data_IF_457886331384
#
_entry.id   IF_457886331384
#
_cell.length_a   1.000
_cell.length_b   1.000
_cell.length_c   1.000
_cell.angle_alpha   90.00
_cell.angle_beta   90.00
_cell.angle_gamma   90.00
#
_symmetry.space_group_name_H-M   'P 1'
#
loop_
_entity.id
_entity.type
_entity.pdbx_description
1 polymer ?
#
# COMPACT_ATOMS: atom_id res chain seq x y z
N UNK A 1 -26.70 2.08 -18.45
CA UNK A 1 -26.17 3.06 -17.83
C UNK A 1 -26.75 4.36 -18.10
N UNK A 2 -26.80 5.40 -19.26
CA UNK A 2 -27.54 6.07 -19.78
C UNK A 2 -29.17 6.71 -18.71
N UNK A 3 -29.76 5.50 -19.06
CA UNK A 3 -31.11 5.85 -18.27
C UNK A 3 -31.22 5.18 -16.64
N UNK A 4 -29.89 4.76 -15.96
CA UNK A 4 -29.85 4.44 -14.73
C UNK A 4 -29.11 5.74 -14.39
N UNK A 5 -28.52 6.65 -14.86
CA UNK A 5 -28.13 8.08 -14.03
C UNK A 5 -29.22 8.99 -13.90
N UNK A 6 -30.65 8.48 -14.38
CA UNK A 6 -31.72 9.31 -14.02
C UNK A 6 -31.87 10.08 -12.88
N UNK A 7 -31.35 11.55 -12.64
CA UNK A 7 -32.06 11.63 -11.27
C UNK A 7 -29.99 12.21 -10.28
N UNK A 8 -29.14 11.49 -11.46
CA UNK A 8 -28.07 11.55 -10.52
C UNK A 8 -27.18 12.35 -11.68
N UNK A 9 -27.23 12.76 -12.56
CA UNK A 9 -26.87 14.01 -13.80
C UNK A 9 -27.57 14.69 -13.17
N UNK A 10 -26.39 15.71 -12.93
CA UNK A 10 -27.27 17.45 -12.86
C UNK A 10 -27.62 17.93 -14.63
N UNK A 11 -28.21 18.39 -14.11
CA UNK A 11 -29.15 18.87 -16.03
C UNK A 11 -28.06 19.64 -17.04
N UNK A 12 -26.70 20.32 -16.19
CA UNK A 12 -25.70 20.72 -16.60
C UNK A 12 -24.71 19.92 -16.93
N UNK A 13 -24.78 18.75 -16.47
CA UNK A 13 -23.99 17.54 -16.64
C UNK A 13 -22.40 17.69 -15.84
N UNK A 14 -22.41 19.31 -14.88
CA UNK A 14 -21.34 19.73 -14.06
C UNK A 14 -21.05 18.60 -12.67
N UNK A 15 -21.63 17.85 -12.58
CA UNK A 15 -21.69 16.57 -11.85
C UNK A 15 -20.90 15.05 -12.82
N UNK A 16 -20.45 15.45 -13.82
CA UNK A 16 -19.73 14.14 -14.26
C UNK A 16 -18.01 13.87 -14.01
N UNK A 17 -18.20 14.78 -12.89
CA UNK A 17 -16.42 14.61 -12.86
C UNK A 17 -16.02 13.11 -12.40
N UNK A 18 -14.46 12.69 -12.85
CA UNK A 18 -13.56 11.36 -12.37
C UNK A 18 -14.06 11.56 -10.87
N UNK A 19 -13.81 12.62 -9.95
CA UNK A 19 -14.52 12.10 -8.35
C UNK A 19 -15.45 11.41 -8.00
N UNK A 20 -16.58 11.48 -8.60
CA UNK A 20 -17.60 11.12 -8.42
C UNK A 20 -17.65 9.39 -7.69
N UNK A 21 -18.23 9.53 -6.58
CA UNK A 21 -18.47 8.23 -6.30
C UNK A 21 -19.99 7.20 -7.05
N UNK A 22 -21.04 7.99 -7.20
CA UNK A 22 -22.07 7.66 -8.20
C UNK A 22 -21.53 6.87 -9.35
N UNK A 23 -20.47 7.76 -10.12
CA UNK A 23 -19.84 7.63 -11.17
C UNK A 23 -18.75 6.01 -11.26
N UNK A 24 -17.81 6.15 -10.38
CA UNK A 24 -17.03 4.90 -9.93
C UNK A 24 -17.90 3.28 -9.55
N UNK A 25 -19.25 3.44 -8.73
CA UNK A 25 -20.11 2.34 -8.48
C UNK A 25 -20.56 1.99 -9.99
N UNK A 26 -21.42 3.30 -10.42
CA UNK A 26 -21.72 2.96 -12.49
C UNK A 26 -20.99 2.29 -12.64
N UNK A 27 -19.46 3.28 -13.14
CA UNK A 27 -18.65 2.31 -13.88
C UNK A 27 -18.36 1.10 -13.47
N UNK A 28 -18.20 0.73 -12.61
CA UNK A 28 -17.79 -0.57 -12.09
C UNK A 28 -18.49 -2.11 -12.14
N UNK A 29 -19.87 -1.33 -10.94
CA UNK A 29 -20.67 -2.56 -11.07
C UNK A 29 -21.54 -2.42 -12.54
N UNK A 30 -21.85 -1.18 -13.10
CA UNK A 30 -22.50 -1.39 -14.38
C UNK A 30 -21.79 -1.98 -15.56
N UNK A 31 -20.12 -2.25 -15.48
CA UNK A 31 -19.57 -2.83 -16.24
C UNK A 31 -19.65 -4.55 -15.58
N UNK A 32 -19.39 -4.58 -14.69
CA UNK A 32 -19.19 -6.24 -14.18
C UNK A 32 -21.08 -6.82 -14.60
N UNK A 33 -21.81 -5.71 -14.57
CA UNK A 33 -22.88 -6.86 -14.63
C UNK A 33 -23.44 -7.53 -16.10
N UNK A 34 -22.39 -6.84 -17.02
CA UNK A 34 -22.45 -7.42 -18.61
C UNK A 34 -21.70 -8.93 -18.19
N UNK A 35 -20.75 -9.43 -17.44
CA UNK A 35 -20.10 -10.45 -17.17
C UNK A 35 -21.20 -11.57 -16.28
N UNK A 36 -21.08 -12.91 -16.50
CA UNK A 36 -21.81 -13.86 -15.57
C UNK A 36 -21.18 -13.79 -13.70
N UNK A 37 -21.93 -13.55 -13.14
CA UNK A 37 -21.59 -13.69 -11.32
C UNK A 37 -20.51 -14.39 -11.07
N UNK A 38 -20.58 -15.75 -11.51
CA UNK A 38 -19.42 -16.62 -10.77
C UNK A 38 -18.49 -16.15 -11.68
N UNK A 39 -18.56 -15.37 -12.99
CA UNK A 39 -17.00 -14.56 -13.30
C UNK A 39 -16.39 -14.12 -13.72
N UNK A 40 -17.53 -12.98 -12.80
CA UNK A 40 -17.23 -11.51 -12.50
C UNK A 40 -17.31 -11.58 -11.33
N UNK A 41 -18.78 -10.50 -10.70
CA UNK A 41 -18.58 -9.82 -9.72
C UNK A 41 -17.96 -10.87 -8.42
N UNK A 42 -18.49 -12.26 -8.74
CA UNK A 42 -18.52 -13.02 -7.44
C UNK A 42 -16.83 -13.17 -7.09
N UNK A 43 -16.11 -13.90 -8.27
CA UNK A 43 -14.38 -14.01 -7.36
C UNK A 43 -14.20 -12.72 -7.36
N UNK A 44 -14.13 -11.65 -7.38
CA UNK A 44 -13.75 -10.48 -7.17
C UNK A 44 -14.23 -10.28 -5.87
N UNK A 45 -15.28 -10.06 -5.71
CA UNK A 45 -15.48 -9.75 -3.82
C UNK A 45 -15.11 -11.21 -3.20
N UNK A 46 -15.33 -12.38 -3.66
CA UNK A 46 -14.60 -13.29 -2.48
C UNK A 46 -12.87 -12.96 -2.60
N UNK A 47 -12.29 -12.32 -3.39
CA UNK A 47 -11.21 -12.81 -3.23
C UNK A 47 -10.42 -11.39 -2.58
N UNK A 48 -11.04 -10.13 -2.57
CA UNK A 48 -10.79 -9.03 -1.98
C UNK A 48 -11.55 -9.28 -0.27
N UNK A 49 -12.55 -10.25 0.34
CA UNK A 49 -13.05 -10.24 0.62
C UNK A 49 -12.07 -11.49 2.24
N UNK A 50 -11.77 -12.32 1.57
CA UNK A 50 -10.43 -13.18 2.12
C UNK A 50 -9.24 -12.36 2.18
N UNK A 51 -8.44 -11.38 1.04
CA UNK A 51 -7.87 -10.54 1.82
C UNK A 51 -7.84 -9.96 3.14
N UNK A 52 -9.39 -9.49 3.57
CA UNK A 52 -9.42 -8.67 4.62
C UNK A 52 -9.81 -9.69 5.82
N UNK A 53 -9.96 -11.23 5.11
CA UNK A 53 -10.37 -11.81 6.76
C UNK A 53 -10.06 -11.93 7.87
N UNK A 54 -8.46 -11.45 8.11
CA UNK A 54 -8.31 -11.55 9.10
C UNK A 54 -8.65 -10.03 10.34
N UNK A 55 -9.37 -9.41 9.67
CA UNK A 55 -9.91 -7.99 10.05
C UNK A 55 -11.28 -8.45 10.20
N UNK A 56 -11.78 -9.37 9.73
CA UNK A 56 -13.34 -8.94 9.81
C UNK A 56 -13.97 -10.69 9.65
N UNK A 57 -14.27 -10.96 11.56
CA UNK A 57 -14.97 -12.53 11.71
C UNK A 57 -16.63 -12.93 10.75
N UNK A 58 -17.02 -12.14 10.04
CA UNK A 58 -18.29 -12.40 9.53
C UNK A 58 -18.10 -12.41 8.03
N UNK A 59 -16.18 -12.27 7.76
CA UNK A 59 -16.15 -12.84 6.28
C UNK A 59 -16.34 -13.86 5.77
N UNK A 60 -16.20 -15.15 6.55
CA UNK A 60 -16.05 -16.17 6.36
C UNK A 60 -17.55 -16.87 5.59
N UNK A 61 -18.61 -16.22 6.85
CA UNK A 61 -20.16 -16.44 6.80
C UNK A 61 -20.61 -15.83 5.15
N UNK A 62 -20.22 -14.71 5.03
CA UNK A 62 -20.69 -13.38 3.65
C UNK A 62 -20.07 -14.38 2.41
N UNK A 63 -18.38 -14.65 2.61
CA UNK A 63 -17.96 -15.15 1.69
C UNK A 63 -19.20 -16.66 1.01
N UNK A 64 -19.02 -17.94 2.26
CA UNK A 64 -19.87 -18.39 1.73
C UNK A 64 -21.51 -18.34 1.14
N UNK A 65 -22.08 -17.45 1.54
CA UNK A 65 -23.03 -16.67 0.77
C UNK A 65 -23.31 -16.39 -0.20
N UNK A 66 -22.25 -15.71 -0.37
CA UNK A 66 -21.48 -15.48 -1.79
C UNK A 66 -21.81 -16.57 -3.16
N UNK A 67 -20.50 -17.13 -1.99
CA UNK A 67 -20.40 -18.03 -3.15
C UNK A 67 -21.26 -19.52 -3.78
N UNK A 68 -22.03 -19.81 -3.10
CA UNK A 68 -23.02 -20.23 -3.12
C UNK A 68 -24.49 -20.19 -3.95
N UNK A 69 -24.66 -18.76 -4.02
CA UNK A 69 -25.28 -17.64 -5.13
C UNK A 69 -25.44 -18.66 -6.44
N UNK A 70 -26.43 -19.50 -6.73
CA UNK A 70 -26.45 -20.21 -8.06
C UNK A 70 -26.83 -19.14 -9.42
N UNK A 71 -26.78 -18.25 -9.84
CA UNK A 71 -26.91 -17.13 -10.89
C UNK A 71 -25.56 -16.96 -11.13
N UNK A 72 -25.86 -17.24 -12.55
CA UNK A 72 -25.10 -16.74 -13.63
C UNK A 72 -25.60 -15.14 -14.82
N UNK A 73 -26.48 -15.10 -14.94
CA UNK A 73 -26.61 -14.20 -15.57
C UNK A 73 -27.23 -12.67 -14.07
N UNK A 74 -26.65 -11.95 -14.19
CA UNK A 74 -27.24 -10.71 -13.71
C UNK A 74 -27.69 -9.36 -14.38
N UNK A 75 -27.94 -9.25 -15.33
CA UNK A 75 -27.91 -8.22 -16.84
C UNK A 75 -29.51 -7.80 -16.10
N UNK A 76 -30.36 -8.82 -15.57
CA UNK A 76 -31.28 -8.22 -15.35
C UNK A 76 -31.87 -7.37 -14.32
N UNK A 77 -32.17 -6.39 -14.14
CA UNK A 77 -32.98 -5.51 -13.15
C UNK A 77 -33.63 -5.77 -12.02
N UNK A 78 -33.65 -7.51 -11.87
CA UNK A 78 -34.13 -8.33 -10.89
C UNK A 78 -32.80 -8.54 -10.28
N UNK A 79 -31.76 -8.70 -10.76
CA UNK A 79 -30.37 -9.60 -10.02
C UNK A 79 -29.65 -7.98 -9.59
N UNK A 80 -29.47 -7.04 -10.15
CA UNK A 80 -28.89 -5.71 -9.75
C UNK A 80 -29.39 -4.50 -9.79
N UNK A 81 -29.86 -4.01 -8.85
CA UNK A 81 -30.48 -2.55 -8.94
C UNK A 81 -29.72 -1.21 -8.91
N UNK A 82 -29.60 -0.52 -9.15
CA UNK A 82 -28.44 0.66 -8.95
C UNK A 82 -29.74 1.75 -8.05
N UNK A 83 -29.17 2.19 -7.08
CA UNK A 83 -29.54 3.65 -6.19
C UNK A 83 -31.07 3.47 -6.14
N UNK A 84 -32.03 1.90 -5.71
CA UNK A 84 -33.42 1.52 -4.95
C UNK A 84 -33.48 2.69 -4.05
N UNK A 85 -34.25 3.10 -3.98
CA UNK A 85 -35.38 3.92 -3.39
C UNK A 85 -35.90 3.72 -2.48
N UNK A 86 -35.45 4.10 -0.86
CA UNK A 86 -36.44 3.55 0.14
C UNK A 86 -36.45 4.78 0.78
N UNK A 87 -37.37 4.79 1.49
CA UNK A 87 -38.29 5.74 2.90
C UNK A 87 -37.02 6.39 3.78
N UNK A 88 -35.96 5.52 3.98
CA UNK A 88 -34.84 5.61 5.11
C UNK A 88 -34.10 6.13 4.38
N UNK A 89 -33.51 6.16 2.70
CA UNK A 89 -31.91 6.35 2.19
C UNK A 89 -32.16 5.79 0.75
N UNK A 90 -30.65 5.20 0.37
CA UNK A 90 -30.95 5.18 -1.06
C UNK A 90 -29.70 4.24 -1.24
N UNK A 91 -29.66 3.04 -1.23
CA UNK A 91 -28.35 1.79 -1.27
C UNK A 91 -27.65 2.37 -2.62
N UNK A 92 -26.38 2.32 -2.60
CA UNK A 92 -25.40 2.55 -4.08
C UNK A 92 -26.05 1.26 -4.67
N UNK A 93 -25.70 -0.13 -4.52
CA UNK A 93 -26.16 -1.21 -5.17
C UNK A 93 -27.03 -1.95 -4.56
N UNK A 94 -27.89 -2.54 -4.83
CA UNK A 94 -28.73 -3.75 -4.74
C UNK A 94 -28.65 -5.34 -5.01
N UNK A 95 -27.92 -5.99 -4.77
CA UNK A 95 -27.55 -7.21 -5.90
C UNK A 95 -29.09 -8.48 -4.68
N UNK A 96 -29.85 -9.23 -5.50
CA UNK A 96 -30.54 -9.68 -5.32
C UNK A 96 -31.17 -11.61 -5.59
N UNK A 97 -30.22 -12.29 -4.67
CA UNK A 97 -30.08 -13.85 -5.67
C UNK A 97 -31.37 -14.49 -4.74
N UNK A 98 -31.29 -16.16 -4.86
CA UNK A 98 -32.06 -17.17 -4.35
C UNK A 98 -31.80 -17.48 -2.64
N UNK A 99 -30.49 -17.10 -2.03
CA UNK A 99 -30.20 -17.39 -1.26
C UNK A 99 -29.76 -16.11 -0.11
N UNK A 100 -30.09 -14.95 -0.58
CA UNK A 100 -29.55 -14.04 -0.43
C UNK A 100 -29.65 -12.56 -0.60
N UNK A 101 -29.43 -11.26 -0.20
CA UNK A 101 -29.62 -9.82 -0.15
C UNK A 101 -28.06 -9.48 -0.08
N UNK A 102 -27.64 -8.58 -1.15
CA UNK A 102 -26.45 -7.90 -0.58
C UNK A 102 -26.73 -6.08 -0.88
N UNK A 103 -27.00 -5.50 -0.45
CA UNK A 103 -26.98 -4.37 -0.15
C UNK A 103 -25.49 -3.73 -0.36
N UNK A 104 -25.13 -2.54 -1.29
CA UNK A 104 -23.32 -2.45 -1.44
C UNK A 104 -23.36 -0.71 -0.89
N UNK A 105 -22.67 -0.45 -0.08
CA UNK A 105 -22.14 0.87 -0.04
C UNK A 105 -21.28 1.44 -0.29
N UNK A 106 -20.85 2.54 -1.06
CA UNK A 106 -19.60 2.51 -1.71
C UNK A 106 -19.19 3.79 -0.96
N UNK A 107 -17.50 4.23 -1.11
CA UNK A 107 -17.14 5.29 -0.43
C UNK A 107 -15.57 5.27 -1.85
N UNK A 108 -16.03 7.19 -1.69
CA UNK A 108 -14.47 7.26 -2.78
C UNK A 108 -13.64 8.19 -2.42
N UNK A 109 -14.05 9.44 -2.46
CA UNK A 109 -13.58 11.02 -1.87
C UNK A 109 -14.69 11.20 -0.71
N UNK A 110 -15.83 10.91 -0.08
CA UNK A 110 -16.75 11.58 0.77
C UNK A 110 -16.95 9.97 1.79
N UNK A 111 -16.63 10.83 3.87
CA UNK A 111 -16.89 10.07 4.39
C UNK A 111 -18.58 9.84 4.55
N UNK A 112 -19.05 9.23 5.64
CA UNK A 112 -20.43 8.81 5.71
C UNK A 112 -21.26 10.35 5.72
N UNK A 113 -22.35 10.12 5.03
CA UNK A 113 -23.17 11.77 5.26
C UNK A 113 -23.80 11.82 6.06
N UNK A 114 -23.55 10.80 7.33
CA UNK A 114 -24.37 10.83 8.96
C UNK A 114 -23.70 10.06 9.69
N UNK A 115 -23.95 10.02 10.75
CA UNK A 115 -23.17 8.72 11.78
C UNK A 115 -24.09 7.66 11.78
N UNK A 116 -25.38 7.70 11.48
CA UNK A 116 -26.07 6.59 11.22
C UNK A 116 -26.31 5.97 9.94
N UNK A 117 -25.45 6.37 8.94
CA UNK A 117 -26.47 5.74 7.26
C UNK A 117 -25.83 4.66 7.63
N UNK A 118 -24.96 3.95 7.51
CA UNK A 118 -25.05 2.57 7.83
C UNK A 118 -25.78 1.59 8.42
N UNK A 119 -25.96 2.53 9.63
CA UNK A 119 -27.21 1.69 10.38
C UNK A 119 -28.40 1.43 9.75
N UNK A 120 -29.06 2.66 8.75
CA UNK A 120 -30.42 3.00 7.88
C UNK A 120 -30.34 2.04 6.65
N UNK A 121 -29.17 2.30 6.24
CA UNK A 121 -28.83 0.75 5.27
C UNK A 121 -29.39 -0.47 5.45
N UNK A 122 -28.82 -0.54 6.40
CA UNK A 122 -28.98 -2.43 7.31
C UNK A 122 -30.62 -2.59 7.50
N UNK A 123 -31.39 -1.01 7.90
CA UNK A 123 -32.64 -1.13 7.96
C UNK A 123 -33.35 -1.20 6.41
N UNK A 124 -32.83 -1.28 6.07
CA UNK A 124 -33.09 -1.14 4.54
C UNK A 124 -33.43 -2.52 4.01
N UNK A 125 -32.45 -3.49 4.04
CA UNK A 125 -32.37 -4.81 4.19
C UNK A 125 -33.12 -4.97 5.09
N UNK A 126 -33.39 -4.74 6.02
CA UNK A 126 -34.23 -5.16 7.55
C UNK A 126 -35.61 -5.86 6.59
N UNK A 127 -36.09 -4.62 5.48
CA UNK A 127 -37.50 -4.54 5.03
C UNK A 127 -38.04 -5.71 3.91
N UNK A 128 -36.29 -5.90 3.66
CA UNK A 128 -36.47 -7.39 2.36
C UNK A 128 -37.32 -8.02 3.12
N UNK A 129 -37.43 -9.03 1.93
CA UNK A 129 -38.30 -10.52 2.61
C UNK A 129 -37.35 -11.18 3.65
N UNK A 130 -37.71 -11.99 4.85
CA UNK A 130 -37.59 -12.39 5.93
C UNK A 130 -36.55 -13.75 5.34
N UNK A 131 -36.94 -14.46 3.74
CA UNK A 131 -36.71 -15.72 3.47
C UNK A 131 -35.28 -16.22 3.46
N UNK A 132 -34.05 -14.67 2.90
CA UNK A 132 -33.12 -14.95 2.83
C UNK A 132 -32.33 -14.24 3.50
N UNK A 133 -30.55 -14.47 3.67
CA UNK A 133 -29.99 -14.06 4.38
C UNK A 133 -29.40 -12.27 3.94
N UNK A 134 -29.24 -11.61 4.51
CA UNK A 134 -28.88 -9.98 4.33
C UNK A 134 -27.47 -9.84 4.38
N UNK A 135 -26.83 -9.38 3.83
CA UNK A 135 -25.20 -8.98 3.64
C UNK A 135 -25.46 -7.45 3.48
N UNK A 136 -24.82 -6.60 4.34
CA UNK A 136 -24.79 -5.18 3.91
C UNK A 136 -23.07 -4.96 4.06
N UNK A 137 -22.82 -4.82 2.25
CA UNK A 137 -20.77 -4.88 2.01
C UNK A 137 -20.69 -2.91 1.60
N UNK A 138 -19.73 -2.67 3.02
CA UNK A 138 -19.08 -1.43 3.18
C UNK A 138 -17.86 -1.79 2.04
N UNK A 139 -17.91 -0.64 1.14
CA UNK A 139 -16.41 -0.55 0.26
C UNK A 139 -16.04 0.66 0.40
N UNK A 140 -15.12 0.83 0.76
CA UNK A 140 -14.36 2.03 0.69
C UNK A 140 -12.46 2.00 0.78
N UNK A 141 -12.04 3.24 0.82
CA UNK A 141 -10.56 2.92 1.04
C UNK A 141 -10.14 2.03 2.28
N UNK A 142 -8.92 1.30 2.20
CA UNK A 142 -8.53 0.41 3.28
C UNK A 142 -8.39 1.26 4.85
N UNK A 143 -8.15 2.13 5.03
CA UNK A 143 -7.83 3.25 6.19
C UNK A 143 -9.33 3.65 6.85
N UNK A 144 -10.05 3.81 6.21
CA UNK A 144 -11.70 3.97 5.93
C UNK A 144 -12.51 2.92 6.66
N UNK A 145 -12.20 1.21 5.77
CA UNK A 145 -12.99 -0.06 6.26
C UNK A 145 -12.85 -0.37 7.51
N UNK A 146 -11.43 -0.11 8.44
CA UNK A 146 -11.60 -1.35 9.42
C UNK A 146 -12.23 -0.21 10.45
N UNK A 147 -12.15 1.28 10.93
CA UNK A 147 -12.37 2.24 11.67
C UNK A 147 -13.81 2.15 11.53
N UNK A 148 -14.64 1.93 10.19
CA UNK A 148 -16.05 2.03 10.44
C UNK A 148 -16.19 0.95 10.63
N UNK A 149 -15.86 -0.34 9.97
CA UNK A 149 -16.48 -1.72 10.64
C UNK A 149 -16.57 -1.99 12.33
N UNK A 150 -15.58 -1.28 13.27
CA UNK A 150 -15.47 -1.80 14.06
C UNK A 150 -16.72 -0.99 14.61
N UNK A 151 -16.89 0.50 14.46
CA UNK A 151 -18.14 1.12 14.83
C UNK A 151 -18.96 0.80 14.75
N UNK A 152 -19.62 -0.03 13.54
CA UNK A 152 -20.80 -0.19 13.26
C UNK A 152 -20.97 -1.64 13.11
N UNK A 153 -20.13 -2.74 13.35
CA UNK A 153 -20.28 -3.96 13.38
C UNK A 153 -22.05 -4.50 14.25
N UNK A 154 -21.60 -4.02 15.81
CA UNK A 154 -22.28 -4.93 16.78
C UNK A 154 -23.74 -3.79 16.81
N UNK A 155 -23.62 -3.03 16.40
CA UNK A 155 -25.10 -2.07 15.79
C UNK A 155 -25.89 -3.36 14.80
N UNK A 156 -25.11 -3.57 13.72
CA UNK A 156 -25.99 -3.92 12.18
C UNK A 156 -25.91 -5.64 12.38
N UNK A 157 -24.88 -6.04 13.09
CA UNK A 157 -25.18 -8.12 13.46
C UNK A 157 -26.20 -8.02 14.15
N UNK A 158 -26.77 -6.64 15.13
CA UNK A 158 -28.07 -7.28 15.95
C UNK A 158 -28.95 -7.28 15.38
N UNK A 159 -29.17 -6.65 14.48
CA UNK A 159 -30.75 -7.00 12.94
C UNK A 159 -30.47 -8.06 12.60
N UNK A 160 -29.59 -8.73 12.48
CA UNK A 160 -29.61 -9.99 11.80
C UNK A 160 -28.88 -9.74 10.34
N UNK A 161 -28.04 -8.52 10.00
CA UNK A 161 -27.27 -8.39 8.66
C UNK A 161 -26.12 -8.47 9.14
N UNK A 162 -25.33 -9.22 7.96
CA UNK A 162 -24.09 -9.79 7.92
C UNK A 162 -23.69 -8.68 7.48
N UNK A 163 -22.68 -7.97 8.27
CA UNK A 163 -22.03 -6.78 7.87
C UNK A 163 -20.15 -7.27 8.07
N UNK A 164 -19.98 -6.93 6.36
CA UNK A 164 -19.13 -6.69 5.94
C UNK A 164 -18.12 -5.82 5.13
N UNK A 165 -16.71 -5.30 4.90
CA UNK A 165 -16.00 -4.76 4.10
C UNK A 165 -15.51 -5.02 3.19
N UNK A 166 -15.03 -4.72 1.79
CA UNK A 166 -13.97 -4.66 1.11
C UNK A 166 -13.14 -3.59 0.85
N UNK A 167 -12.06 -3.21 0.77
CA UNK A 167 -11.31 -2.22 0.09
C UNK A 167 -11.13 -2.27 -1.32
N UNK A 168 -11.30 -0.93 -1.72
CA UNK A 168 -11.27 -0.51 -3.06
C UNK A 168 -9.82 -1.18 -3.57
N UNK A 169 -8.65 -1.16 -2.76
CA UNK A 169 -7.32 -1.83 -2.66
C UNK A 169 -7.35 -3.08 -3.06
N UNK A 170 -8.02 -4.28 -1.92
CA UNK A 170 -8.30 -5.29 -1.79
C UNK A 170 -9.41 -5.74 -2.81
N UNK A 171 -9.73 -5.36 -3.62
CA UNK A 171 -10.47 -4.88 -5.30
C UNK A 171 -9.79 -5.27 -5.98
N UNK A 172 -9.02 -4.20 -6.16
CA UNK A 172 -8.37 -4.23 -7.29
C UNK A 172 -7.56 -5.15 -6.98
N UNK A 173 -6.60 -5.51 -6.06
CA UNK A 173 -5.38 -7.19 -5.75
C UNK A 173 -6.48 -8.28 -6.44
N UNK A 174 -7.97 -8.21 -6.33
CA UNK A 174 -8.03 -9.48 -6.56
C UNK A 174 -8.43 -9.70 -8.30
N UNK A 175 -8.83 -8.40 -8.96
CA UNK A 175 -8.92 -8.44 -10.19
C UNK A 175 -7.51 -8.50 -10.91
N UNK A 176 -6.06 -8.08 -10.08
CA UNK A 176 -5.07 -8.50 -10.97
C UNK A 176 -4.59 -10.09 -10.88
N UNK A 177 -5.15 -10.09 -9.79
CA UNK A 177 -4.54 -11.65 -9.31
C UNK A 177 -5.75 -12.52 -10.28
N UNK A 178 -6.72 -12.35 -10.64
CA UNK A 178 -7.70 -13.02 -11.68
C UNK A 178 -6.93 -13.00 -13.01
N UNK A 179 -6.13 -11.71 -13.59
CA UNK A 179 -5.80 -12.16 -14.56
C UNK A 179 -4.53 -12.32 -14.48
N UNK A 180 -3.63 -12.81 -13.50
CA UNK A 180 -2.65 -13.42 -13.65
C UNK A 180 -2.43 -14.71 -13.30
N UNK A 181 -3.89 -14.86 -13.18
CA UNK A 181 -3.75 -16.59 -13.12
C UNK A 181 -3.51 -17.63 -14.05
N UNK A 182 -1.86 -17.49 -14.43
CA UNK A 182 -1.72 -18.92 -14.98
C UNK A 182 -1.90 -19.03 -16.86
N UNK A 183 -1.29 -20.21 -17.76
CA UNK A 183 -1.51 -20.57 -18.75
C UNK A 183 -2.63 -21.68 -18.94
N UNK A 184 -3.88 -21.42 -18.95
CA UNK A 184 -4.95 -21.98 -19.07
C UNK A 184 -6.55 -20.95 -18.75
N UNK A 185 -6.43 -19.52 -18.21
CA UNK A 185 -7.22 -18.65 -17.26
C UNK A 185 -8.84 -19.43 -18.14
N UNK A 186 -10.07 -19.77 -17.06
CA UNK A 186 -11.04 -19.60 -17.51
C UNK A 186 -11.80 -18.29 -18.41
N UNK A 187 -11.20 -17.54 -18.46
CA UNK A 187 -11.45 -15.80 -19.06
C UNK A 187 -11.66 -16.27 -20.48
N UNK A 188 -12.86 -15.76 -21.30
CA UNK A 188 -12.69 -15.13 -22.53
C UNK A 188 -11.75 -14.02 -22.60
N UNK A 189 -11.60 -13.63 -23.94
CA UNK A 189 -10.61 -12.61 -24.64
C UNK A 189 -11.48 -10.95 -23.75
N UNK A 190 -13.17 -10.98 -24.17
CA UNK A 190 -13.35 -9.53 -23.78
C UNK A 190 -13.96 -10.07 -22.43
N UNK A 191 -14.36 -10.97 -21.77
CA UNK A 191 -14.26 -11.02 -20.26
C UNK A 191 -12.45 -10.31 -19.50
N UNK A 192 -11.77 -10.74 -20.05
CA UNK A 192 -9.94 -10.41 -19.76
C UNK A 192 -9.81 -8.68 -20.13
N UNK A 193 -10.69 -8.37 -20.94
CA UNK A 193 -10.44 -6.91 -21.61
C UNK A 193 -11.37 -6.13 -20.75
N UNK A 194 -12.96 -6.20 -20.00
CA UNK A 194 -13.49 -5.63 -19.22
C UNK A 194 -12.62 -5.57 -17.27
N UNK A 195 -11.96 -6.61 -17.61
CA UNK A 195 -11.08 -6.50 -15.89
C UNK A 195 -10.10 -5.49 -16.27
N UNK A 196 -9.43 -6.26 -17.16
CA UNK A 196 -8.08 -5.29 -17.47
C UNK A 196 -8.77 -3.51 -17.05
N UNK A 197 -9.82 -3.05 -18.00
CA UNK A 197 -10.25 -1.85 -17.80
C UNK A 197 -10.61 -1.45 -16.55
N UNK A 198 -11.59 -2.11 -16.36
CA UNK A 198 -11.41 -1.79 -14.49
C UNK A 198 -10.29 -1.41 -13.59
N UNK A 199 -9.35 -2.59 -13.90
CA UNK A 199 -7.99 -2.73 -13.05
C UNK A 199 -7.30 -1.12 -13.49
N UNK A 200 -7.54 -1.07 -14.87
CA UNK A 200 -6.85 0.59 -15.21
C UNK A 200 -7.42 1.64 -14.73
N UNK A 201 -8.90 1.43 -14.22
CA UNK A 201 -9.98 2.25 -14.04
C UNK A 201 -9.41 3.06 -12.50
N UNK A 202 -9.36 1.66 -11.65
CA UNK A 202 -9.25 1.73 -9.86
C UNK A 202 -7.78 2.06 -10.19
N UNK A 203 -6.49 2.00 -10.54
CA UNK A 203 -4.96 2.53 -10.46
C UNK A 203 -5.43 4.08 -10.86
N UNK A 204 -6.08 4.25 -11.31
CA UNK A 204 -6.13 5.82 -12.07
C UNK A 204 -6.67 6.23 -10.97
N UNK A 205 -7.48 5.68 -9.92
CA UNK A 205 -8.04 6.52 -9.18
C UNK A 205 -7.24 6.61 -7.56
N UNK A 206 -5.80 5.69 -8.07
CA UNK A 206 -5.12 5.67 -6.65
C UNK A 206 -5.18 4.44 -5.91
N UNK A 207 -6.28 3.64 -5.92
CA UNK A 207 -6.31 2.32 -5.29
C UNK A 207 -5.35 1.28 -5.14
N UNK A 208 -4.51 1.70 -6.06
CA UNK A 208 -3.26 0.51 -6.22
C UNK A 208 -2.11 0.82 -5.26
N UNK A 209 -2.29 -0.59 -4.10
CA UNK A 209 -1.41 0.20 -2.73
C UNK A 209 0.17 -0.89 -2.99
N UNK A 210 1.24 0.14 -2.36
CA UNK A 210 2.38 -1.17 -2.83
C UNK A 210 2.17 -2.42 -2.31
N UNK A 211 2.40 -3.19 -3.50
CA UNK A 211 2.85 -4.75 -2.95
C UNK A 211 4.15 -5.22 -3.16
N UNK A 212 5.28 -4.64 -4.20
CA UNK A 212 6.19 -4.55 -4.55
C UNK A 212 6.86 -3.46 -5.03
N UNK A 213 8.14 -3.42 -4.98
CA UNK A 213 9.11 -2.01 -5.75
C UNK A 213 9.05 -2.50 -7.59
N UNK A 214 8.34 -3.93 -7.53
CA UNK A 214 7.88 -4.66 -8.74
C UNK A 214 6.52 -4.07 -9.38
N UNK A 215 5.59 -3.48 -8.39
CA UNK A 215 4.21 -3.50 -8.80
C UNK A 215 4.05 -1.75 -9.95
N UNK A 216 3.36 -2.04 -11.19
CA UNK A 216 3.06 -0.95 -11.66
C UNK A 216 4.65 -0.51 -12.85
N UNK A 217 5.54 -1.46 -13.40
CA UNK A 217 6.50 -1.39 -13.94
C UNK A 217 5.31 -1.71 -15.93
N UNK A 218 5.27 0.10 -16.34
CA UNK A 218 4.93 0.26 -17.16
C UNK A 218 5.73 -0.32 -18.17
N UNK A 219 5.35 -0.90 -18.90
CA UNK A 219 6.17 -1.49 -20.63
C UNK A 219 6.40 -0.87 -21.40
N UNK A 220 5.82 0.99 -20.98
CA UNK A 220 6.17 1.60 -21.95
C UNK A 220 5.76 2.81 -21.11
N UNK A 221 6.89 4.21 -21.49
CA UNK A 221 7.32 5.23 -20.97
C UNK A 221 5.65 6.58 -20.74
N UNK A 222 4.57 6.04 -21.94
CA UNK A 222 3.70 6.73 -22.06
C UNK A 222 2.48 6.49 -21.44
N UNK A 223 2.75 5.51 -20.42
CA UNK A 223 1.84 5.07 -19.32
C UNK A 223 2.15 5.90 -18.00
N UNK A 224 3.61 6.50 -17.84
CA UNK A 224 3.70 6.97 -16.94
C UNK A 224 3.32 8.50 -16.56
N UNK A 225 2.48 9.26 -16.57
CA UNK A 225 1.28 10.28 -16.71
C UNK A 225 1.78 11.21 -15.30
N UNK A 226 2.87 11.81 -15.55
CA UNK A 226 2.68 12.80 -14.29
C UNK A 226 3.34 14.14 -15.19
N UNK A 227 3.14 15.69 -14.48
CA UNK A 227 3.69 16.88 -14.97
C UNK A 227 5.30 16.76 -15.23
N UNK A 228 5.96 16.22 -14.22
CA UNK A 228 7.49 16.31 -14.22
C UNK A 228 7.95 15.69 -15.11
N UNK A 229 7.78 14.02 -15.55
CA UNK A 229 7.72 13.36 -16.70
C UNK A 229 7.74 14.09 -18.12
N UNK A 230 6.65 15.25 -18.37
CA UNK A 230 6.58 15.42 -19.08
C UNK A 230 7.66 16.65 -19.40
N UNK A 231 8.13 17.36 -18.16
CA UNK A 231 9.49 18.19 -18.17
C UNK A 231 10.23 17.89 -18.41
N UNK A 232 10.76 16.24 -18.50
CA UNK A 232 11.89 15.41 -18.07
C UNK A 232 12.13 14.94 -19.87
N UNK A 233 11.12 14.62 -20.37
CA UNK A 233 10.76 14.21 -22.05
C UNK A 233 11.25 15.38 -22.66
N UNK A 234 10.95 16.70 -22.16
CA UNK A 234 11.18 18.04 -22.78
C UNK A 234 12.71 18.33 -22.40
N UNK A 235 13.38 18.22 -21.54
CA UNK A 235 14.70 18.42 -21.02
C UNK A 235 15.88 17.96 -22.60
N UNK A 236 16.62 18.80 -22.99
CA UNK A 236 17.94 18.65 -23.81
C UNK A 236 18.90 17.48 -23.43
N UNK A 237 18.93 16.97 -22.00
CA UNK A 237 20.17 16.17 -21.02
C UNK A 237 19.00 14.78 -21.57
N UNK A 238 17.38 14.89 -21.69
CA UNK A 238 16.91 13.73 -22.08
C UNK A 238 17.57 12.67 -22.39
N UNK A 239 18.30 12.47 -23.45
CA UNK A 239 19.00 11.48 -24.07
C UNK A 239 20.26 10.46 -23.07
N UNK A 240 20.95 11.51 -22.79
CA UNK A 240 22.16 11.13 -21.28
C UNK A 240 21.11 10.46 -20.06
N UNK A 241 20.02 10.84 -19.72
CA UNK A 241 19.36 10.33 -18.92
C UNK A 241 18.78 9.07 -19.13
N UNK A 242 18.49 8.68 -20.11
CA UNK A 242 17.90 7.42 -21.10
C UNK A 242 18.95 6.02 -21.12
N UNK A 243 20.38 7.04 -20.97
CA UNK A 243 21.72 6.29 -21.51
C UNK A 243 22.97 6.24 -19.83
N UNK A 244 22.27 7.07 -18.90
CA UNK A 244 23.43 6.83 -18.06
C UNK A 244 22.36 5.48 -16.70
N UNK A 245 20.67 6.10 -17.08
CA UNK A 245 19.79 4.96 -16.18
C UNK A 245 19.74 4.25 -17.00
N UNK A 246 20.82 3.21 -17.73
CA UNK A 246 20.12 2.32 -18.80
C UNK A 246 19.76 1.47 -18.71
N UNK A 247 18.84 0.92 -17.51
CA UNK A 247 17.95 0.19 -17.18
C UNK A 247 16.50 1.22 -17.00
N UNK A 248 16.01 1.15 -17.86
CA UNK A 248 14.58 2.39 -18.16
C UNK A 248 13.55 1.57 -17.31
N UNK A 249 13.99 0.02 -16.71
CA UNK A 249 12.45 -0.45 -15.69
C UNK A 249 13.39 0.24 -13.99
N UNK A 250 14.60 0.92 -13.97
CA UNK A 250 14.76 1.62 -12.78
C UNK A 250 14.21 2.98 -12.90
N UNK A 251 13.87 3.64 -13.66
CA UNK A 251 13.45 5.17 -13.82
C UNK A 251 11.84 4.50 -13.64
N UNK A 252 11.09 3.83 -14.22
CA UNK A 252 9.49 3.77 -14.22
C UNK A 252 9.49 2.89 -12.84
N UNK A 253 10.44 2.44 -11.97
CA UNK A 253 10.14 1.55 -10.76
C UNK A 253 9.73 3.07 -9.69
N UNK A 254 10.23 4.25 -9.99
CA UNK A 254 9.97 5.29 -9.12
C UNK A 254 9.58 6.71 -9.23
N UNK A 255 8.49 6.61 -10.12
CA UNK A 255 7.15 7.75 -9.90
C UNK A 255 6.85 7.94 -8.51
N UNK A 256 7.15 9.38 -8.24
CA UNK A 256 7.09 10.41 -7.00
C UNK A 256 5.96 9.00 -5.78
N UNK A 257 5.01 8.78 -6.89
CA UNK A 257 3.94 7.82 -6.04
C UNK A 257 4.07 6.48 -5.52
N UNK A 258 4.72 5.77 -6.13
CA UNK A 258 5.33 4.62 -5.36
C UNK A 258 6.24 4.60 -4.73
N UNK A 259 7.61 5.58 -3.95
CA UNK A 259 7.94 6.18 -3.06
C UNK A 259 7.00 6.53 -1.87
N UNK A 260 6.06 7.25 -2.45
CA UNK A 260 5.41 7.85 -1.32
C UNK A 260 4.46 6.69 -0.60
N UNK A 261 4.17 5.72 -1.38
CA UNK A 261 3.22 4.68 -1.01
C UNK A 261 4.24 3.09 -0.08
N UNK A 262 5.51 3.33 -0.98
CA UNK A 262 6.77 2.78 -0.38
C UNK A 262 6.59 3.50 1.40
N UNK A 263 6.69 4.95 1.54
CA UNK A 263 7.06 5.51 2.94
C UNK A 263 6.02 4.95 3.69
N UNK A 264 4.55 5.17 2.85
CA UNK A 264 3.74 5.09 4.03
C UNK A 264 3.42 3.57 4.61
N UNK A 265 3.92 2.51 3.64
CA UNK A 265 3.68 1.24 4.27
C UNK A 265 4.56 0.96 4.92
N UNK A 266 6.14 1.42 5.19
CA UNK A 266 7.21 1.26 5.80
C UNK A 266 6.52 1.73 7.43
N UNK A 267 6.35 2.93 7.35
CA UNK A 267 5.77 3.99 8.05
C UNK A 267 4.43 3.19 9.09
N UNK A 268 3.04 2.71 8.73
CA UNK A 268 2.47 2.00 9.26
C UNK A 268 2.86 0.90 9.54
N UNK A 269 3.79 -0.17 9.60
CA UNK A 269 4.67 -1.06 9.84
C UNK A 269 5.59 -0.74 10.99
N UNK A 270 6.26 0.50 10.94
CA UNK A 270 7.12 0.88 11.96
C UNK A 270 6.16 0.85 13.47
N UNK A 271 4.81 1.04 13.34
CA UNK A 271 4.23 1.42 14.31
C UNK A 271 3.48 0.25 15.42
N UNK A 272 3.18 -0.82 14.06
CA UNK A 272 3.13 -2.45 14.48
C UNK A 272 4.27 -2.85 15.06
N UNK A 273 5.18 -3.08 14.82
CA UNK A 273 6.53 -3.46 15.76
C UNK A 273 6.88 -2.56 16.54
N UNK A 274 6.40 -1.52 17.30
CA UNK A 274 7.11 -0.86 18.35
C UNK A 274 7.85 0.60 17.87
N UNK A 275 8.16 1.08 16.71
CA UNK A 275 9.10 2.10 16.07
C UNK A 275 8.56 2.77 16.33
N UNK A 276 8.97 4.40 16.40
CA UNK A 276 8.82 5.50 16.31
C UNK A 276 9.22 5.92 15.14
N UNK A 277 8.56 6.36 14.21
CA UNK A 277 9.22 7.14 13.04
C UNK A 277 9.14 8.58 13.69
N UNK A 278 10.55 9.07 13.22
CA UNK A 278 11.18 10.25 13.50
C UNK A 278 10.99 11.26 12.79
N UNK A 279 11.40 11.00 11.17
CA UNK A 279 11.67 12.01 10.05
C UNK A 279 11.94 11.30 9.34
N UNK A 280 11.69 12.07 8.03
CA UNK A 280 12.20 11.27 6.77
C UNK A 280 12.20 12.57 5.95
N UNK A 281 13.28 11.90 5.20
CA UNK A 281 14.13 13.30 3.79
C UNK A 281 14.23 12.79 2.64
N UNK A 282 14.56 13.22 1.50
CA UNK A 282 14.02 12.96 0.00
C UNK A 282 15.37 13.46 -0.87
N UNK A 283 16.04 13.40 -2.03
CA UNK A 283 16.67 14.37 -2.37
C UNK A 283 15.88 14.03 -4.03
N UNK A 284 15.54 14.87 -4.48
CA UNK A 284 15.52 15.26 -5.99
C UNK A 284 16.25 15.78 -6.68
N UNK A 285 16.17 14.81 -7.91
CA UNK A 285 17.48 15.32 -9.11
C UNK A 285 16.41 15.04 -10.39
N UNK A 286 16.17 16.47 -11.09
CA UNK A 286 15.21 16.39 -12.03
C UNK A 286 14.28 15.78 -11.87
N UNK A 287 13.08 16.08 -10.67
CA UNK A 287 12.15 15.21 -10.79
C UNK A 287 11.95 13.30 -10.59
N UNK A 288 12.90 13.20 -10.40
CA UNK A 288 13.42 11.36 -10.14
C UNK A 288 13.89 11.65 -8.02
N UNK A 289 13.67 10.40 -7.68
CA UNK A 289 14.16 10.59 -6.52
C UNK A 289 15.22 10.12 -6.26
N UNK A 290 16.33 10.90 -5.33
CA UNK A 290 17.76 9.78 -5.66
C UNK A 290 18.06 9.46 -4.51
N UNK A 291 17.53 9.65 -2.74
CA UNK A 291 18.01 9.31 -1.57
C UNK A 291 16.87 9.83 -1.17
N UNK A 292 16.58 8.49 -0.17
CA UNK A 292 15.84 8.43 0.22
C UNK A 292 16.23 8.46 2.08
N UNK A 293 15.86 8.78 3.08
CA UNK A 293 16.05 8.58 4.33
C UNK A 293 14.71 9.03 5.00
N UNK A 294 14.68 6.99 5.79
CA UNK A 294 13.63 7.34 6.95
C UNK A 294 14.09 6.62 8.38
N UNK A 295 13.87 7.78 9.51
CA UNK A 295 14.58 7.63 10.85
C UNK A 295 13.34 7.09 11.63
N UNK A 296 13.59 6.25 12.55
CA UNK A 296 12.94 5.69 13.82
C UNK A 296 13.44 5.91 14.70
N UNK A 297 12.72 5.46 15.82
CA UNK A 297 13.45 5.05 17.20
C UNK A 297 12.43 4.14 17.97
N UNK A 298 13.58 3.26 18.78
CA UNK A 298 12.65 2.43 19.65
C UNK A 298 13.10 2.31 21.09
N UNK A 299 12.42 2.04 21.94
CA UNK A 299 12.46 2.23 23.24
C UNK A 299 13.30 0.97 23.85
N UNK A 300 14.86 1.60 24.20
CA UNK A 300 15.49 0.51 24.42
C UNK A 300 15.32 -1.00 24.78
N UNK A 301 15.18 -2.13 24.56
CA UNK A 301 15.13 -3.70 25.21
C UNK A 301 16.08 -3.59 26.29
N UNK A 302 16.89 -2.51 27.00
CA UNK A 302 17.79 -3.60 27.99
C UNK A 302 17.79 -1.35 28.59
N UNK A 303 17.66 -1.67 30.05
CA UNK A 303 17.07 -0.33 30.75
C UNK A 303 18.90 0.43 30.89
N UNK A 304 19.73 0.70 29.90
CA UNK A 304 20.67 1.67 30.06
C UNK A 304 20.32 3.04 29.35
N UNK A 305 19.68 2.96 29.03
CA UNK A 305 19.45 4.68 28.60
C UNK A 305 19.96 5.00 27.17
N UNK A 306 20.63 3.81 26.37
CA UNK A 306 21.46 4.97 25.16
C UNK A 306 20.42 5.03 23.87
N UNK A 307 19.99 5.54 24.04
CA UNK A 307 18.51 6.35 21.93
C UNK A 307 19.69 5.42 21.26
N UNK A 308 19.13 4.18 20.72
CA UNK A 308 19.62 3.78 19.35
C UNK A 308 18.55 4.40 18.09
N UNK A 309 19.26 4.83 17.43
CA UNK A 309 18.52 5.54 15.90
C UNK A 309 18.85 4.57 15.21
N UNK A 310 17.33 3.78 14.45
CA UNK A 310 17.09 3.29 12.97
C UNK A 310 16.81 4.29 11.91
N UNK A 311 17.51 3.80 10.61
CA UNK A 311 17.35 4.30 9.59
C UNK A 311 16.91 3.22 8.29
N UNK A 312 16.23 3.02 7.61
CA UNK A 312 16.39 2.71 6.33
C UNK A 312 16.59 4.10 4.83
N UNK A 313 17.59 3.60 4.77
CA UNK A 313 18.26 4.38 3.21
C UNK A 313 18.25 3.81 2.06
N UNK A 314 17.30 4.35 1.27
CA UNK A 314 17.00 3.93 -0.03
C UNK A 314 18.01 4.79 -1.25
N UNK A 315 18.83 3.85 -1.51
CA UNK A 315 19.93 4.72 -2.71
C UNK A 315 19.28 4.49 -4.10
N UNK A 316 19.16 5.58 -4.42
CA UNK A 316 18.83 5.44 -6.22
C UNK A 316 20.04 5.92 -6.90
N UNK A 317 20.95 5.02 -7.56
CA UNK A 317 21.87 4.89 -7.64
C UNK A 317 22.30 6.97 -9.04
N UNK A 318 23.46 7.54 -8.48
CA UNK A 318 23.43 8.69 -9.28
C UNK A 318 24.10 8.10 -10.35
N UNK A 319 23.61 7.99 -11.49
CA UNK A 319 24.65 7.29 -12.69
C UNK A 319 25.97 8.17 -13.25
N UNK A 320 25.71 9.76 -12.66
CA UNK A 320 26.55 10.69 -13.09
C UNK A 320 27.89 10.05 -11.89
N UNK A 321 27.77 9.37 -11.44
CA UNK A 321 29.44 8.81 -10.46
C UNK A 321 29.95 8.09 -11.41
N UNK A 322 31.90 8.22 -11.06
CA UNK A 322 32.62 7.59 -12.05
C UNK A 322 32.26 5.72 -11.85
N UNK A 323 31.56 5.59 -10.86
CA UNK A 323 30.86 3.66 -11.12
C UNK A 323 29.45 3.52 -10.37
N UNK A 324 28.62 3.80 -11.45
CA UNK A 324 27.47 3.52 -11.22
C UNK A 324 27.30 2.27 -10.19
N UNK A 325 26.62 2.06 -9.22
CA UNK A 325 26.03 0.86 -8.41
C UNK A 325 24.69 0.41 -8.63
N UNK A 326 24.47 -0.39 -8.24
CA UNK A 326 23.04 -1.05 -8.03
C UNK A 326 22.55 -0.81 -7.20
N UNK A 327 20.92 0.26 -7.07
CA UNK A 327 19.86 0.65 -5.80
C UNK A 327 20.33 -0.27 -4.92
N UNK A 328 20.60 0.05 -3.79
CA UNK A 328 20.82 -0.27 -2.65
C UNK A 328 19.46 -0.27 -1.35
N UNK A 329 19.00 -0.84 -1.07
CA UNK A 329 18.10 -0.70 0.38
C UNK A 329 19.24 -1.23 1.12
N UNK A 330 19.26 0.20 2.35
CA UNK A 330 20.06 -0.48 3.29
C UNK A 330 19.09 0.07 4.35
N UNK A 331 19.79 -0.73 5.43
CA UNK A 331 18.56 -1.28 7.09
C UNK A 331 19.78 -0.91 7.68
N UNK A 332 20.13 0.15 8.97
CA UNK A 332 21.19 0.28 9.48
C UNK A 332 20.65 1.06 10.76
N UNK A 333 21.41 0.93 11.60
CA UNK A 333 21.27 1.30 13.64
C UNK A 333 22.63 1.86 13.64
N UNK A 334 22.06 3.54 13.61
CA UNK A 334 23.63 4.25 14.22
C UNK A 334 23.19 3.99 16.28
N UNK A 335 24.57 4.29 15.91
CA UNK A 335 25.00 4.35 18.01
C UNK A 335 25.63 5.61 18.53
N UNK A 336 24.87 5.86 19.28
CA UNK A 336 25.74 6.93 20.39
C UNK A 336 25.39 6.39 21.70
N UNK A 337 26.36 7.57 22.39
CA UNK A 337 26.72 7.22 24.13
C UNK A 337 25.74 8.24 24.31
N UNK A 338 25.07 9.05 24.05
CA UNK A 338 24.22 10.21 24.15
C UNK A 338 22.59 10.09 23.64
N UNK A 339 22.22 10.77 24.09
CA UNK A 339 20.57 11.23 23.43
C UNK A 339 20.94 11.38 22.56
N UNK A 340 20.08 10.75 20.91
CA UNK A 340 20.31 11.46 20.17
C UNK A 340 19.38 12.73 19.34
N UNK A 341 20.16 13.79 19.16
CA UNK A 341 19.59 14.87 18.19
C UNK A 341 18.50 14.70 17.37
N UNK A 342 17.14 15.24 17.80
CA UNK A 342 16.03 15.44 16.58
C UNK A 342 16.21 15.73 15.53
N UNK A 343 17.29 16.92 15.56
CA UNK A 343 17.44 17.63 14.56
C UNK A 343 19.13 17.16 13.94
N UNK A 344 19.15 16.04 14.10
CA UNK A 344 20.38 15.25 12.91
C UNK A 344 19.11 15.63 11.50
N UNK A 345 20.12 15.88 10.38
CA UNK A 345 19.93 16.62 8.77
C UNK A 345 20.47 15.29 8.33
N UNK A 346 19.86 15.49 7.09
CA UNK A 346 19.84 14.37 6.35
C UNK A 346 21.77 14.39 5.69
N UNK A 347 22.28 15.64 5.46
CA UNK A 347 23.93 16.03 4.55
C UNK A 347 24.37 15.13 6.62
N UNK A 348 24.20 15.52 7.74
CA UNK A 348 24.94 15.10 9.05
C UNK A 348 24.48 13.24 8.82
N UNK A 349 23.85 12.63 8.65
CA UNK A 349 23.66 10.95 8.47
C UNK A 349 24.31 10.66 6.88
N UNK A 350 24.11 11.28 6.17
CA UNK A 350 24.79 11.19 4.73
C UNK A 350 26.50 11.02 4.92
N UNK A 351 26.79 12.42 5.16
CA UNK A 351 28.36 12.65 5.73
C UNK A 351 29.07 11.82 6.62
N UNK A 352 28.52 11.43 7.73
CA UNK A 352 28.42 10.87 8.49
C UNK A 352 28.94 9.26 7.87
N UNK A 353 27.65 8.75 7.35
CA UNK A 353 28.30 7.55 6.32
C UNK A 353 29.68 7.73 5.38
N UNK A 354 29.34 8.77 4.25
CA UNK A 354 30.22 8.68 3.26
C UNK A 354 32.17 9.25 3.61
N UNK A 355 32.11 10.06 4.52
CA UNK A 355 33.40 11.02 4.57
C UNK A 355 34.91 9.74 4.59
N UNK A 356 34.24 8.93 5.35
CA UNK A 356 35.81 7.80 5.11
C UNK A 356 35.53 6.26 4.60
N UNK A 357 35.86 5.88 3.39
CA UNK A 357 35.78 4.90 2.92
C UNK A 357 36.51 3.73 3.49
N UNK A 358 37.45 4.38 4.20
CA UNK A 358 38.46 3.18 4.95
C UNK A 358 37.81 3.20 6.59
N UNK A 359 36.71 3.16 6.52
CA UNK A 359 36.14 2.64 7.67
C UNK A 359 35.76 1.08 8.54
N UNK A 360 35.09 1.05 6.76
CA UNK A 360 34.26 -0.43 7.27
C UNK A 360 34.95 -1.34 8.03
N UNK A 361 34.52 -2.19 9.00
CA UNK A 361 35.41 -2.92 9.75
C UNK A 361 34.72 -4.02 9.70
N UNK A 362 35.13 -5.30 9.64
CA UNK A 362 34.44 -6.80 10.08
C UNK A 362 32.92 -7.20 9.64
N UNK A 363 33.06 -8.36 8.27
CA UNK A 363 32.04 -8.48 7.88
C UNK A 363 31.22 -9.78 8.62
N UNK A 364 30.68 -9.77 9.58
CA UNK A 364 29.70 -10.98 10.08
C UNK A 364 28.46 -11.55 9.43
N UNK A 365 28.48 -13.18 9.33
CA UNK A 365 27.02 -13.67 8.98
C UNK A 365 26.24 -13.38 10.43
N UNK A 366 24.84 -12.49 9.54
CA UNK A 366 24.06 -12.77 10.77
C UNK A 366 22.05 -13.54 10.06
N UNK A 367 21.67 -13.91 11.02
CA UNK A 367 20.81 -15.22 10.68
C UNK A 367 19.40 -14.37 10.81
N UNK A 368 18.73 -13.54 10.13
CA UNK A 368 17.24 -12.82 10.26
C UNK A 368 15.86 -14.14 9.59
N UNK A 369 14.96 -14.43 10.38
CA UNK A 369 14.27 -14.91 9.91
C UNK A 369 14.93 -16.45 9.19
N UNK A 370 15.74 -16.90 9.30
CA UNK A 370 16.40 -18.23 8.65
C UNK A 370 16.88 -17.96 7.56
N UNK A 371 17.05 -16.40 6.94
CA UNK A 371 18.46 -16.19 5.96
C UNK A 371 19.15 -15.23 6.68
N UNK A 372 20.32 -15.82 5.81
CA UNK A 372 21.97 -15.51 6.91
C UNK A 372 22.01 -14.12 5.44
N UNK A 373 22.39 -12.91 6.36
CA UNK A 373 22.76 -12.10 5.43
C UNK A 373 24.34 -12.06 6.62
N UNK A 374 24.97 -10.27 5.19
CA UNK A 374 25.87 -9.76 5.85
C UNK A 374 26.17 -8.73 6.42
N UNK A 375 26.28 -8.64 8.01
CA UNK A 375 26.54 -7.47 8.68
C UNK A 375 27.61 -6.30 8.64
N UNK A 376 27.18 -5.52 8.23
CA UNK A 376 28.30 -4.66 7.70
C UNK A 376 28.46 -3.64 8.99
N UNK A 377 30.21 -3.39 9.24
CA UNK A 377 30.00 -2.33 10.44
C UNK A 377 31.44 -1.59 10.13
N UNK A 378 30.93 0.26 10.30
CA UNK A 378 31.09 0.93 10.25
C UNK A 378 31.71 2.42 11.30
N UNK A 379 32.59 2.58 11.19
CA UNK A 379 33.28 3.87 12.49
C UNK A 379 33.02 5.21 11.68
N UNK A 380 32.06 6.27 12.87
CA UNK A 380 32.43 7.42 12.37
C UNK A 380 33.36 8.50 12.43
N UNK A 381 33.98 8.95 11.70
CA UNK A 381 35.39 9.93 12.80
C UNK A 381 34.87 11.06 12.40
N UNK A 382 34.71 11.79 13.69
CA UNK A 382 34.15 13.04 13.96
C UNK A 382 32.78 13.03 14.97
N UNK A 383 32.20 12.28 15.95
CA UNK A 383 31.45 12.01 16.52
C UNK A 383 30.62 13.82 17.10
N UNK A 384 31.73 14.39 17.47
CA UNK A 384 31.37 15.97 17.60
C UNK A 384 30.84 16.58 17.31
N UNK A 385 30.85 16.28 15.08
CA UNK A 385 29.99 17.24 14.53
C UNK A 385 29.00 16.08 14.24
N UNK A 386 28.82 15.00 14.60
CA UNK A 386 27.33 14.55 14.04
C UNK A 386 26.49 14.08 15.31
N UNK A 387 26.29 15.04 16.05
CA UNK A 387 25.21 14.68 17.58
C UNK A 387 25.46 13.68 18.16
N UNK A 388 27.09 13.28 17.97
CA UNK A 388 27.20 11.88 19.31
C UNK A 388 27.42 10.44 17.90
N UNK A 389 27.02 10.61 17.23
CA UNK A 389 27.58 9.43 16.43
C UNK A 389 28.81 8.79 16.26
N UNK A 390 28.89 7.72 17.31
CA UNK A 390 30.34 6.88 17.09
C UNK A 390 29.75 5.81 16.01
N UNK A 391 29.11 5.08 15.22
CA UNK A 391 28.84 4.45 14.60
C UNK A 391 27.80 3.54 13.63
N UNK A 392 27.77 2.55 13.16
CA UNK A 392 27.01 2.22 12.78
C UNK A 392 27.33 0.69 11.94
N UNK A 393 25.74 0.04 12.12
CA UNK A 393 25.43 -1.41 11.70
C UNK A 393 24.65 -1.36 11.02
N UNK A 394 25.27 -2.03 9.32
CA UNK A 394 24.09 -2.13 8.59
C UNK A 394 24.19 -3.35 7.49
N UNK A 395 23.13 -3.82 6.69
CA UNK A 395 22.89 -4.92 5.79
C UNK A 395 22.29 -4.07 4.59
N UNK A 396 23.07 -4.22 3.97
CA UNK A 396 22.31 -4.26 2.32
C UNK A 396 21.33 -4.93 1.39
N UNK A 397 19.97 -4.72 1.33
CA UNK A 397 19.57 -5.56 0.63
C UNK A 397 19.25 -5.41 -0.75
N UNK A 398 18.99 -5.91 -1.85
CA UNK A 398 18.72 -5.41 -3.25
C UNK A 398 17.51 -4.75 -3.39
N UNK A 399 17.21 -3.84 -3.97
CA UNK A 399 16.20 -2.68 -4.03
C UNK A 399 14.71 -3.31 -4.46
N UNK A 400 15.22 -4.14 -5.60
CA UNK A 400 14.25 -4.92 -6.56
C UNK A 400 13.33 -5.95 -6.03
N UNK A 401 13.49 -6.73 -4.91
CA UNK A 401 13.22 -7.77 -3.94
C UNK A 401 12.04 -7.23 -2.96
N UNK A 402 11.56 -5.87 -2.83
CA UNK A 402 11.08 -5.51 -1.74
C UNK A 402 9.78 -5.66 -2.09
N UNK A 403 9.06 -6.55 -1.08
CA UNK A 403 7.04 -6.48 -1.13
C UNK A 403 7.48 -5.94 0.18
N UNK A 404 5.76 -5.88 0.80
CA UNK A 404 5.35 -5.87 1.79
C UNK A 404 5.69 -6.61 3.07
N UNK A 405 6.13 -8.11 2.30
CA UNK A 405 7.01 -9.14 3.38
C UNK A 405 8.04 -8.71 3.59
N UNK A 406 8.64 -8.16 2.66
CA UNK A 406 9.84 -7.82 2.84
C UNK A 406 9.96 -6.29 3.84
N UNK A 407 8.79 -5.89 3.56
CA UNK A 407 9.22 -4.59 4.84
C UNK A 407 9.07 -4.57 6.18
N UNK A 408 7.87 -5.86 6.17
CA UNK A 408 8.19 -6.97 8.14
C UNK A 408 9.69 -6.88 7.95
N UNK A 409 10.46 -7.47 7.09
CA UNK A 409 11.70 -8.19 7.33
C UNK A 409 12.80 -6.77 7.76
N UNK A 410 12.36 -5.60 7.24
CA UNK A 410 13.03 -4.61 7.59
C UNK A 410 13.17 -4.60 9.27
N UNK A 411 12.48 -4.29 9.91
CA UNK A 411 11.98 -4.74 11.56
C UNK A 411 12.74 -5.64 12.23
N UNK A 412 12.98 -6.68 11.58
CA UNK A 412 13.20 -8.40 12.33
C UNK A 412 14.99 -7.69 12.00
N UNK A 413 15.14 -7.24 10.82
CA UNK A 413 16.25 -6.72 10.60
C UNK A 413 17.30 -5.71 11.51
N UNK A 414 16.09 -4.84 12.24
CA UNK A 414 16.27 -3.83 13.17
C UNK A 414 16.42 -4.47 14.48
N UNK A 415 15.36 -5.75 14.83
CA UNK A 415 15.56 -6.04 15.76
C UNK A 415 16.70 -7.04 16.37
N UNK A 416 17.89 -7.72 15.03
CA UNK A 416 18.90 -8.06 14.94
C UNK A 416 19.52 -7.50 15.66
N UNK A 417 19.92 -6.15 14.82
CA UNK A 417 21.07 -4.80 14.89
C UNK A 417 20.76 -4.49 16.17
N UNK A 418 19.79 -4.85 17.06
CA UNK A 418 20.04 -4.15 18.01
C UNK A 418 20.27 -5.15 18.88
N UNK A 419 20.98 -5.83 19.32
CA UNK A 419 21.56 -7.35 19.94
C UNK A 419 22.87 -7.07 19.45
N UNK A 420 23.10 -5.99 18.49
CA UNK A 420 25.22 -5.65 18.19
C UNK A 420 25.55 -5.23 19.59
N UNK A 421 26.06 -5.87 20.60
CA UNK A 421 27.03 -5.16 21.84
C UNK A 421 27.22 -3.57 21.42
N UNK A 422 27.51 -2.86 21.79
CA UNK A 422 27.61 -1.28 21.77
C UNK A 422 29.19 -1.34 22.18
N UNK A 423 29.72 -2.63 23.14
CA UNK A 423 30.59 -2.56 23.78
C UNK A 423 32.01 -2.73 22.82
N UNK A 424 31.09 -2.85 21.60
CA UNK A 424 32.65 -3.20 20.73
C UNK A 424 33.37 -2.26 20.45
N UNK A 425 32.66 -0.75 20.59
CA UNK A 425 33.19 0.30 20.32
C UNK A 425 34.37 1.15 21.29
N UNK A 426 34.03 0.32 23.02
CA UNK A 426 34.71 0.92 24.50
C UNK A 426 35.97 0.44 23.89
N UNK A 427 36.49 -1.03 23.48
CA UNK A 427 37.89 -1.50 23.71
C UNK A 427 38.98 -1.19 22.73
N UNK A 428 38.73 0.21 22.45
CA UNK A 428 40.32 0.80 21.84
C UNK A 428 40.45 1.96 21.84
N UNK A 429 40.17 2.89 23.47
CA UNK A 429 40.52 4.05 23.80
C UNK A 429 41.51 3.95 25.00
N UNK A 430 42.28 2.71 24.98
CA UNK A 430 42.96 2.63 26.64
C UNK A 430 43.72 1.78 25.80
N UNK A 431 45.00 1.38 25.18
CA UNK A 431 46.18 1.21 25.23
C UNK A 431 47.59 1.76 24.42
N UNK A 432 47.45 2.94 24.99
CA UNK A 432 49.09 3.80 24.82
C UNK A 432 49.41 3.44 26.34
N UNK A 433 50.57 3.08 27.10
CA UNK A 433 51.49 3.40 27.59
C UNK A 433 53.23 3.29 27.01
#
# INVERSE_FOLDING_TARGET
>A
MVEEFYGKISRSGSNLSDSLEDKLTGDFFGTLRYMDFCDGLQPILCGALRKSEKQQAESQAAIQLIENVNCTNIKDEEHIKFWPKHDRGELDVLLEFDNCYIGIEVKFQSGLSSDDQLIREANILCDLPKDKKKILLFIAKHESCISIYRKYKKDISKQGVHFVFASWEDILQSMKDILNGGKGSKYTFGQKLMIRDLVRLLTRKDFDTFLSMTNGIADKLGQLIEKDVHVMLNDKNYKDYTTNYKNAAYVVFMTYKNVEKLREAIKSKSEEYGYVFIKGYEEKRAGIVDDIWLTFSKEANTGSGDTSLYAVNIFLTNTNEKHPSDPIFRVLRYISPNAISKNLTRENLADAFDKNADAERDTCGIVVDEIPMTLHQRDINNPKDYAGLQGCYYVDLPLMSISNDDIVHIFHIFDELSKQSDIAYSQQATNEE
#
